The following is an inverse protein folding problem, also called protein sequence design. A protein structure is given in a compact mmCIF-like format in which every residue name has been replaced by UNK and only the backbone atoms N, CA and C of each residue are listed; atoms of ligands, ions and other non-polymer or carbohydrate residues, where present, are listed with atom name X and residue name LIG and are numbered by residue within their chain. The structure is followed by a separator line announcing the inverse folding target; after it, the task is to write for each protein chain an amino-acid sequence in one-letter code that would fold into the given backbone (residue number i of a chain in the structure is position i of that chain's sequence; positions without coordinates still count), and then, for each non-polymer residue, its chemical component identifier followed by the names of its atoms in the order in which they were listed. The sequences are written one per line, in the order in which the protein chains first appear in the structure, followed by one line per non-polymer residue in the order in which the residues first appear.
data_IF_233235410604
#
_entry.id   IF_233235410604
#
_cell.length_a   1.000
_cell.length_b   1.000
_cell.length_c   1.000
_cell.angle_alpha   90.00
_cell.angle_beta   90.00
_cell.angle_gamma   90.00
#
_symmetry.space_group_name_H-M   'P 1'
#
loop_
_entity.id
_entity.type
_entity.pdbx_description
1 polymer ?
#
# COMPACT_ATOMS: atom_id res chain seq x y z
N UNK A 1 4.87 17.48 -9.28
CA UNK A 1 3.16 16.75 -8.67
C UNK A 1 3.38 15.45 -9.01
N UNK A 2 2.98 14.20 -7.96
CA UNK A 2 3.03 12.82 -8.34
C UNK A 2 1.82 12.79 -9.03
N UNK A 3 1.76 12.93 -10.22
CA UNK A 3 0.45 12.54 -11.58
C UNK A 3 0.81 11.27 -10.88
N UNK A 4 -0.71 10.69 -10.17
CA UNK A 4 -1.46 9.30 -10.38
C UNK A 4 -1.74 9.34 -11.84
N UNK A 5 -1.18 8.00 -11.83
CA UNK A 5 -2.02 7.32 -13.35
C UNK A 5 -3.32 7.10 -13.45
N UNK A 6 -4.40 6.84 -14.04
CA UNK A 6 -5.95 6.66 -14.44
C UNK A 6 -5.79 5.06 -13.31
N UNK A 7 -5.37 4.31 -13.44
CA UNK A 7 -5.36 2.87 -13.11
C UNK A 7 -5.13 3.10 -11.43
N UNK A 8 -3.76 3.62 -11.36
CA UNK A 8 -3.71 4.23 -9.47
C UNK A 8 -4.89 5.11 -9.12
N UNK A 9 -5.35 6.01 -9.75
CA UNK A 9 -6.61 6.72 -9.02
C UNK A 9 -7.82 6.04 -8.98
N UNK A 10 -8.41 5.06 -9.63
CA UNK A 10 -9.52 4.05 -9.72
C UNK A 10 -9.23 3.07 -8.41
N UNK A 11 -7.76 2.56 -8.24
CA UNK A 11 -7.63 1.78 -7.02
C UNK A 11 -7.84 2.95 -5.76
N UNK A 12 -7.35 3.77 -5.73
CA UNK A 12 -7.29 5.10 -4.29
C UNK A 12 -8.56 5.62 -4.17
N UNK A 13 -9.68 5.73 -4.99
CA UNK A 13 -11.05 5.96 -5.05
C UNK A 13 -11.43 4.88 -4.18
N UNK A 14 -11.55 4.00 -4.06
CA UNK A 14 -12.04 2.84 -3.63
C UNK A 14 -11.48 2.95 -2.15
N UNK A 15 -10.16 2.94 -1.49
CA UNK A 15 -9.35 2.96 -0.61
C UNK A 15 -10.09 4.70 0.46
N UNK A 16 -9.96 5.34 -0.42
CA UNK A 16 -10.36 6.44 0.13
C UNK A 16 -12.06 6.53 0.47
N UNK A 17 -13.01 6.15 -0.09
CA UNK A 17 -14.02 5.42 -0.48
C UNK A 17 -13.98 4.77 1.42
N UNK A 18 -13.83 3.46 1.19
CA UNK A 18 -14.55 2.62 2.62
C UNK A 18 -13.44 2.77 3.49
N UNK A 19 -12.09 3.64 3.61
CA UNK A 19 -11.03 3.75 4.49
C UNK A 19 -10.43 2.82 4.63
N UNK A 20 -10.68 1.39 5.05
CA UNK A 20 -10.34 -0.09 5.07
C UNK A 20 -10.76 -0.81 4.06
N UNK A 21 -9.99 -1.39 3.17
CA UNK A 21 -10.33 -2.61 2.13
C UNK A 21 -9.67 -3.58 2.08
N UNK A 22 -10.16 -4.54 2.00
CA UNK A 22 -9.69 -6.20 1.48
C UNK A 22 -9.35 -6.19 0.02
N UNK A 23 -7.88 -6.39 -0.34
CA UNK A 23 -7.30 -6.06 -1.71
C UNK A 23 -8.31 -7.03 -2.65
N UNK A 24 -8.91 -7.68 -2.01
CA UNK A 24 -9.61 -8.64 -3.22
C UNK A 24 -10.79 -8.03 -3.49
N UNK A 25 -11.59 -7.14 -2.98
CA UNK A 25 -12.53 -6.09 -3.26
C UNK A 25 -12.27 -5.01 -3.85
N UNK A 26 -10.66 -4.80 -4.02
CA UNK A 26 -10.17 -3.69 -5.12
C UNK A 26 -10.26 -4.66 -6.62
N UNK A 27 -9.17 -5.53 -6.60
CA UNK A 27 -9.52 -6.63 -7.94
C UNK A 27 -10.79 -6.84 -8.39
N UNK A 28 -12.27 -6.85 -7.55
CA UNK A 28 -13.34 -6.83 -8.06
C UNK A 28 -14.31 -5.56 -8.63
N UNK A 29 -13.51 -4.81 -8.10
CA UNK A 29 -14.50 -3.19 -8.22
C UNK A 29 -13.71 -2.58 -9.37
N UNK A 30 -12.55 -3.16 -9.63
CA UNK A 30 -11.78 -1.97 -10.50
C UNK A 30 -11.35 -3.32 -12.06
N UNK A 31 -11.91 -4.69 -11.87
CA UNK A 31 -12.31 -5.70 -12.98
C UNK A 31 -10.68 -5.58 -13.21
N UNK A 32 -9.76 -5.23 -12.34
CA UNK A 32 -8.29 -5.46 -12.80
C UNK A 32 -7.92 -6.76 -12.40
N UNK A 33 -6.93 -7.65 -12.86
CA UNK A 33 -5.75 -8.51 -12.36
C UNK A 33 -5.42 -8.58 -11.40
N UNK A 34 -5.52 -9.85 -10.25
CA UNK A 34 -4.57 -9.65 -9.19
C UNK A 34 -3.37 -9.01 -9.33
N UNK A 35 -2.95 -9.55 -10.36
CA UNK A 35 -1.17 -9.06 -10.95
C UNK A 35 -1.63 -7.65 -10.76
N UNK A 36 -2.05 -6.99 -11.90
CA UNK A 36 -2.23 -5.69 -12.01
C UNK A 36 -2.72 -5.07 -10.66
N UNK A 37 -3.52 -5.39 -9.73
CA UNK A 37 -3.98 -4.64 -8.72
C UNK A 37 -2.51 -4.99 -7.70
N UNK A 38 -1.99 -6.09 -7.52
CA UNK A 38 -0.71 -6.28 -6.87
C UNK A 38 0.40 -5.04 -7.23
N UNK A 39 0.79 -4.69 -8.82
CA UNK A 39 1.36 -4.06 -9.02
C UNK A 39 1.21 -2.63 -8.94
N UNK A 40 -0.07 -2.03 -9.12
CA UNK A 40 -0.69 -0.81 -8.73
C UNK A 40 0.09 -0.75 -6.73
N UNK A 41 -0.71 -1.42 -6.22
CA UNK A 41 -0.79 -1.02 -4.60
C UNK A 41 0.55 -1.30 -4.45
N UNK A 42 1.88 -2.10 -4.95
CA UNK A 42 2.84 -1.64 -4.45
C UNK A 42 3.77 -0.56 -4.60
N UNK A 43 3.52 0.03 -5.85
CA UNK A 43 3.81 1.64 -6.21
C UNK A 43 3.45 2.88 -5.79
N UNK A 44 2.21 2.70 -5.25
CA UNK A 44 1.01 3.23 -4.13
C UNK A 44 2.22 3.27 -2.64
N UNK A 45 2.49 1.92 -2.28
CA UNK A 45 2.88 1.55 -0.77
C UNK A 45 4.26 2.43 -1.25
N UNK A 46 5.26 2.61 -2.49
CA UNK A 46 6.94 2.85 -2.25
C UNK A 46 6.65 4.04 -2.14
N UNK A 47 5.57 4.63 -2.85
CA UNK A 47 5.63 6.01 -2.53
C UNK A 47 4.77 6.82 -1.45
N UNK A 48 4.19 5.81 -0.62
CA UNK A 48 3.84 6.29 1.20
C UNK A 48 2.32 6.99 0.35
N UNK A 49 1.96 6.78 -0.37
CA UNK A 49 0.10 6.93 -0.64
C UNK A 49 -0.53 5.79 0.05
N UNK A 50 -0.66 4.60 0.08
CA UNK A 50 -1.13 3.95 1.02
C UNK A 50 -0.36 2.98 2.08
N UNK A 51 -0.62 2.00 3.20
CA UNK A 51 -0.33 0.75 3.68
C UNK A 51 -0.88 -0.79 3.60
N UNK A 52 -0.44 -1.02 4.21
CA UNK A 52 -1.08 -2.43 4.04
C UNK A 52 -0.79 -3.45 5.33
N UNK A 53 -1.91 -3.97 5.57
CA UNK A 53 -1.64 -4.93 6.95
C UNK A 53 -1.97 -6.20 6.36
N UNK A 54 -0.99 -7.39 6.58
CA UNK A 54 -1.76 -8.45 6.32
C UNK A 54 -2.62 -9.54 7.13
N UNK A 55 -3.80 -10.04 6.09
CA UNK A 55 -4.72 -10.25 7.05
C UNK A 55 -5.18 -11.98 6.16
N UNK A 56 -4.96 -12.38 7.15
CA UNK A 56 -4.38 -14.32 6.59
C UNK A 56 -3.75 -14.32 4.78
N UNK A 57 -4.70 -14.72 4.03
CA UNK A 57 -4.45 -15.11 2.75
C UNK A 57 -4.79 -13.56 1.92
N UNK A 58 -4.88 -12.51 2.42
CA UNK A 58 -4.66 -10.99 1.76
C UNK A 58 -4.33 -9.74 2.50
N UNK A 59 -4.03 -8.86 1.87
CA UNK A 59 -4.10 -7.51 2.87
C UNK A 59 -5.37 -6.89 2.49
N UNK A 60 -5.19 -6.00 3.75
CA UNK A 60 -6.24 -5.03 4.04
C UNK A 60 -4.99 -3.40 3.43
N UNK A 61 -5.76 -3.07 3.13
CA UNK A 61 -5.56 -1.48 2.68
C UNK A 61 -5.96 -0.25 3.55
N UNK A 62 -5.15 0.68 3.79
CA UNK A 62 -5.54 1.87 4.21
C UNK A 62 -4.83 2.93 3.78
N UNK A 63 -5.49 4.10 3.61
CA UNK A 63 -4.70 5.44 2.99
C UNK A 63 -3.12 5.62 4.37
N UNK A 64 -2.24 6.24 3.90
CA UNK A 64 -1.54 6.41 4.69
C UNK A 64 -1.49 8.05 5.34
N UNK A 65 -2.31 7.69 6.49
CA UNK A 65 -1.98 9.37 7.47
C UNK A 65 -0.74 9.94 6.95
N UNK A 66 -0.38 11.11 6.30
CA UNK A 66 0.44 12.33 6.43
C UNK A 66 0.29 12.98 7.46
N UNK A 67 0.93 12.63 8.84
CA UNK A 67 1.27 13.39 9.32
C UNK A 67 1.90 14.34 9.10
N UNK A 68 1.24 15.16 8.25
CA UNK A 68 1.66 16.99 7.51
C UNK A 68 1.74 17.64 9.17
N UNK A 69 3.00 17.33 9.59
CA UNK A 69 3.93 18.06 11.12
C UNK A 69 4.57 17.15 12.21
N UNK A 70 4.59 16.42 11.78
CA UNK A 70 5.81 15.46 12.89
C UNK A 70 6.55 14.32 12.42
N UNK A 71 7.93 14.35 12.21
CA UNK A 71 8.91 13.40 12.40
C UNK A 71 9.31 13.44 10.65
N UNK A 72 10.91 13.42 10.63
CA UNK A 72 11.87 13.42 11.28
C UNK A 72 12.28 12.12 12.42
N UNK A 73 12.06 11.08 12.16
CA UNK A 73 12.92 10.00 12.65
C UNK A 73 13.35 8.76 12.00
N UNK A 74 14.36 8.63 11.28
CA UNK A 74 15.03 7.54 11.26
C UNK A 74 14.70 5.92 10.25
N UNK A 75 15.64 5.90 9.31
CA UNK A 75 16.28 4.60 8.81
C UNK A 75 15.69 3.30 9.22
N UNK A 76 15.52 2.69 7.76
CA UNK A 76 15.49 1.07 7.77
C UNK A 76 16.85 0.82 8.41
N UNK A 77 16.43 -0.53 9.11
CA UNK A 77 17.59 -1.51 8.36
C UNK A 77 16.05 -2.58 8.97
N UNK A 78 16.61 -4.11 7.50
CA UNK A 78 16.32 -4.94 7.83
C UNK A 78 17.58 -6.18 7.47
N UNK A 79 18.70 -5.19 7.55
CA UNK A 79 19.63 -6.04 7.49
C UNK A 79 20.61 -6.49 8.75
N UNK A 80 19.62 -7.06 9.70
CA UNK A 80 20.59 -7.97 10.84
C UNK A 80 19.56 -8.84 11.05
N UNK A 81 19.14 -9.95 10.78
CA UNK A 81 18.78 -10.97 10.68
C UNK A 81 19.44 -12.31 10.43
N UNK A 82 20.58 -12.20 9.87
CA UNK A 82 21.30 -13.42 9.17
C UNK A 82 23.34 -13.16 9.62
N UNK A 83 23.32 -12.13 10.74
CA UNK A 83 24.67 -12.13 10.91
C UNK A 83 24.74 -12.44 12.37
N UNK A 84 24.38 -13.05 13.31
CA UNK A 84 24.08 -13.35 14.64
C UNK A 84 23.70 -14.84 14.77
N UNK A 85 24.09 -15.56 13.45
CA UNK A 85 24.22 -17.02 13.46
C UNK A 85 25.73 -17.56 12.79
N UNK A 86 26.29 -17.65 13.80
CA UNK A 86 28.08 -18.07 13.77
C UNK A 86 28.72 -17.43 14.82
#
# INVERSE_FOLDING_TARGET
MPILTEHERKVLEIVIRDKKVDQRKVVKETDFSKAKVSRIVQDLLLRGVLEKVRKGRTNILTLKTAKIGTLTAKKQPEENKYKNMK
#
